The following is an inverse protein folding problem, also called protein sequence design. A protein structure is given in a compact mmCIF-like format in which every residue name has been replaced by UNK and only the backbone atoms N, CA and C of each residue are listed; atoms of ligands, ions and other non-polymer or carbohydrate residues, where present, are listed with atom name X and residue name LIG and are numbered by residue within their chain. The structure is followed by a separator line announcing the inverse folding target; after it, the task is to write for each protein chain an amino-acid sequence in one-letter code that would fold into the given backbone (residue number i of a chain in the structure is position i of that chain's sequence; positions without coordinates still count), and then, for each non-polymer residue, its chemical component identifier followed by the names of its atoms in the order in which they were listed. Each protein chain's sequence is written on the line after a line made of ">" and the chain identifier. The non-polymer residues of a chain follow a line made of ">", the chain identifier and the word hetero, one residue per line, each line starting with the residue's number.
data_IF_071962062058
#
_entry.id   IF_071962062058
#
_cell.length_a   1.000
_cell.length_b   1.000
_cell.length_c   1.000
_cell.angle_alpha   90.00
_cell.angle_beta   90.00
_cell.angle_gamma   90.00
#
_symmetry.space_group_name_H-M   'P 1'
#
loop_
_entity.id
_entity.type
_entity.pdbx_description
1 polymer ?
#
# COMPACT_ATOMS: atom_id res chain seq x y z
N UNK A 1 -2.61 10.06 -50.39
CA UNK A 1 -4.27 9.72 -49.84
C UNK A 1 -4.00 9.44 -48.86
N UNK A 2 -4.03 10.86 -47.95
CA UNK A 2 -3.88 10.51 -46.41
C UNK A 2 -5.03 11.31 -46.14
N UNK A 3 -6.33 10.50 -45.79
CA UNK A 3 -7.08 10.56 -44.74
C UNK A 3 -6.62 10.55 -42.95
N UNK A 4 -5.80 10.87 -42.44
CA UNK A 4 -5.90 10.61 -41.49
C UNK A 4 -6.51 12.17 -40.85
N UNK A 5 -8.02 11.98 -40.12
CA UNK A 5 -8.84 12.31 -39.37
C UNK A 5 -8.06 13.05 -38.34
N UNK A 6 -7.37 14.28 -37.84
CA UNK A 6 -6.40 14.99 -37.25
C UNK A 6 -7.38 15.35 -35.41
N UNK A 7 -7.32 13.70 -34.95
CA UNK A 7 -8.12 13.64 -33.53
C UNK A 7 -7.01 14.38 -32.57
N UNK A 8 -8.10 15.55 -31.92
CA UNK A 8 -7.67 16.24 -31.01
C UNK A 8 -6.86 15.61 -29.79
N UNK A 9 -5.54 15.18 -29.25
CA UNK A 9 -5.18 14.10 -28.04
C UNK A 9 -5.83 14.20 -26.20
N UNK A 10 -6.43 15.93 -26.64
CA UNK A 10 -6.95 16.15 -25.32
C UNK A 10 -8.44 15.69 -24.95
N UNK A 11 -9.14 15.98 -26.21
CA UNK A 11 -10.62 15.72 -25.86
C UNK A 11 -11.38 14.55 -26.64
N UNK A 12 -10.37 13.58 -27.77
CA UNK A 12 -10.44 13.03 -28.78
C UNK A 12 -11.11 12.72 -30.02
N UNK A 13 -12.14 13.86 -29.61
CA UNK A 13 -12.75 14.91 -30.98
C UNK A 13 -12.10 15.05 -32.44
N UNK A 14 -12.72 14.75 -33.36
CA UNK A 14 -11.47 15.37 -34.90
C UNK A 14 -12.16 16.78 -34.83
N UNK A 15 -10.78 16.79 -35.79
CA UNK A 15 -10.19 18.01 -35.82
C UNK A 15 -10.92 18.74 -37.44
N UNK A 16 -12.08 19.42 -37.72
CA UNK A 16 -12.33 19.26 -39.41
C UNK A 16 -10.92 20.33 -39.91
N UNK A 17 -10.58 20.32 -41.29
CA UNK A 17 -9.72 21.16 -41.87
C UNK A 17 -10.36 22.30 -41.73
N UNK A 18 -11.66 22.42 -42.22
CA UNK A 18 -12.27 24.24 -42.05
C UNK A 18 -12.09 25.02 -40.89
N UNK A 19 -11.90 24.21 -39.54
CA UNK A 19 -11.33 24.66 -38.20
C UNK A 19 -10.18 25.22 -38.04
N UNK A 20 -9.07 24.81 -39.05
CA UNK A 20 -7.85 25.09 -38.81
C UNK A 20 -7.90 26.21 -39.49
N UNK A 21 -8.57 26.58 -40.50
CA UNK A 21 -9.06 27.99 -41.53
C UNK A 21 -9.74 28.91 -41.27
N UNK A 22 -10.44 28.64 -40.56
CA UNK A 22 -11.15 29.82 -39.16
C UNK A 22 -10.76 30.01 -38.12
N UNK A 23 -9.36 29.17 -38.15
CA UNK A 23 -8.45 29.90 -36.86
C UNK A 23 -9.26 29.26 -35.76
N UNK A 24 -10.09 28.18 -35.44
CA UNK A 24 -10.58 27.43 -34.43
C UNK A 24 -9.83 26.16 -33.52
N UNK A 25 -8.32 26.23 -34.73
CA UNK A 25 -7.52 25.07 -33.94
C UNK A 25 -6.20 25.53 -34.01
N UNK A 26 -5.18 24.90 -33.41
CA UNK A 26 -4.16 25.67 -33.18
C UNK A 26 -2.89 24.20 -33.42
N UNK A 27 -1.94 24.48 -33.84
CA UNK A 27 -0.68 23.44 -34.22
C UNK A 27 0.32 24.05 -33.66
N UNK A 28 0.75 22.73 -33.06
CA UNK A 28 2.44 23.08 -31.88
C UNK A 28 3.46 23.50 -33.13
N UNK A 29 3.87 24.16 -32.56
CA UNK A 29 5.30 24.88 -33.60
C UNK A 29 6.45 23.75 -33.75
N UNK A 30 6.91 23.24 -32.52
CA UNK A 30 7.29 22.38 -32.05
C UNK A 30 7.34 20.85 -32.79
N UNK A 31 6.14 20.27 -32.47
CA UNK A 31 5.87 18.74 -32.72
C UNK A 31 4.77 18.80 -33.92
N UNK A 32 4.20 19.75 -34.24
CA UNK A 32 3.32 19.56 -35.20
C UNK A 32 1.66 19.17 -35.23
N UNK A 33 1.65 18.88 -33.21
CA UNK A 33 -0.17 18.38 -33.61
C UNK A 33 -1.06 19.07 -33.45
N UNK A 34 -2.04 19.06 -33.33
CA UNK A 34 -3.37 19.80 -33.76
C UNK A 34 -4.12 19.53 -33.30
N UNK A 35 -4.66 20.79 -32.24
CA UNK A 35 -5.44 20.37 -31.35
C UNK A 35 -6.78 21.94 -31.49
N UNK A 36 -7.99 21.43 -31.08
CA UNK A 36 -9.04 22.83 -30.66
C UNK A 36 -8.03 23.84 -30.38
N UNK A 37 -8.56 25.20 -30.41
CA UNK A 37 -8.25 26.14 -29.72
C UNK A 37 -8.13 26.53 -28.50
N UNK A 38 -9.82 25.93 -27.69
CA UNK A 38 -10.51 26.08 -26.64
C UNK A 38 -9.17 24.81 -25.87
N UNK A 39 -9.30 23.98 -26.27
CA UNK A 39 -8.46 22.68 -25.90
C UNK A 39 -6.73 23.00 -25.22
N UNK A 40 -6.24 23.63 -26.31
CA UNK A 40 -4.51 24.27 -26.48
C UNK A 40 -4.63 25.43 -25.43
N UNK A 41 -5.69 26.29 -25.20
CA UNK A 41 -5.96 27.34 -23.59
C UNK A 41 -5.87 26.51 -22.60
N UNK A 42 -6.49 25.47 -22.81
CA UNK A 42 -7.14 25.37 -20.79
C UNK A 42 -6.14 24.44 -20.83
N UNK A 43 -4.69 23.65 -21.98
CA UNK A 43 -4.03 23.19 -21.23
C UNK A 43 -2.71 23.99 -21.19
N UNK A 44 -2.96 25.13 -21.69
CA UNK A 44 -1.69 26.22 -21.48
C UNK A 44 -0.47 25.32 -22.82
N UNK A 45 -0.69 24.75 -23.20
CA UNK A 45 0.29 24.39 -24.44
C UNK A 45 0.16 23.07 -25.20
N UNK A 46 1.12 22.78 -25.49
CA UNK A 46 1.26 20.96 -26.08
C UNK A 46 1.43 19.92 -24.65
N UNK A 47 0.57 19.05 -25.01
CA UNK A 47 0.58 18.13 -23.90
C UNK A 47 1.28 16.30 -24.65
N UNK A 48 1.75 16.60 -26.09
CA UNK A 48 2.25 15.25 -26.46
C UNK A 48 3.73 15.32 -25.67
N UNK A 49 3.59 13.67 -25.74
CA UNK A 49 5.01 13.19 -25.07
C UNK A 49 6.28 13.91 -25.43
N UNK A 50 7.34 14.62 -24.67
CA UNK A 50 8.40 14.74 -25.13
C UNK A 50 9.03 15.93 -25.83
N UNK A 51 7.66 16.80 -25.86
CA UNK A 51 7.27 17.97 -27.00
C UNK A 51 8.82 19.39 -26.21
N UNK A 52 9.47 19.95 -27.08
CA UNK A 52 10.38 20.63 -26.41
C UNK A 52 9.25 21.90 -25.69
N UNK A 53 8.41 22.04 -26.73
CA UNK A 53 6.94 22.95 -26.40
C UNK A 53 6.06 22.82 -25.14
N UNK A 54 6.39 21.97 -24.30
CA UNK A 54 5.71 21.47 -23.49
C UNK A 54 5.27 23.03 -21.86
N UNK A 55 4.21 22.97 -21.71
CA UNK A 55 4.23 24.00 -20.92
C UNK A 55 4.67 23.29 -19.60
N UNK A 56 5.09 24.26 -18.56
CA UNK A 56 5.63 24.28 -17.12
C UNK A 56 4.46 24.20 -16.86
N UNK A 57 3.71 23.08 -16.15
CA UNK A 57 2.48 22.53 -15.77
C UNK A 57 2.86 23.74 -14.23
N UNK A 58 1.90 24.88 -14.52
CA UNK A 58 1.59 25.74 -13.22
C UNK A 58 0.53 24.35 -12.52
N UNK A 59 0.68 23.49 -11.66
CA UNK A 59 0.04 23.33 -10.34
C UNK A 59 0.26 24.28 -10.36
N UNK A 60 -1.18 25.21 -9.71
CA UNK A 60 -1.52 26.05 -8.46
C UNK A 60 -1.67 25.68 -6.87
N UNK A 61 -0.10 24.77 -7.01
CA UNK A 61 0.31 24.64 -5.84
C UNK A 61 2.10 24.81 -6.11
N UNK A 62 2.32 25.94 -6.12
CA UNK A 62 3.97 26.39 -6.42
C UNK A 62 3.52 27.66 -6.29
N UNK A 63 4.20 27.91 -4.68
CA UNK A 63 5.54 27.88 -4.22
C UNK A 63 5.61 28.60 -2.65
N UNK A 64 6.32 27.71 -2.19
CA UNK A 64 8.07 27.80 -2.41
C UNK A 64 8.18 26.30 -2.23
N UNK A 65 8.96 25.82 -2.61
CA UNK A 65 9.83 24.28 -2.69
C UNK A 65 10.89 24.59 -1.55
N UNK A 66 11.56 26.27 -1.16
CA UNK A 66 12.71 26.26 -0.46
C UNK A 66 12.10 26.52 0.94
N UNK A 67 11.50 26.27 1.35
CA UNK A 67 11.15 26.01 2.99
C UNK A 67 10.74 24.79 3.61
N UNK A 68 11.20 23.78 2.87
CA UNK A 68 11.59 22.32 3.20
C UNK A 68 13.07 21.59 3.07
N UNK A 69 13.66 22.90 2.98
CA UNK A 69 14.99 22.32 3.39
C UNK A 69 15.18 22.70 4.82
N UNK A 70 14.35 22.87 5.94
CA UNK A 70 14.90 23.50 7.45
C UNK A 70 14.29 22.62 8.20
N UNK A 71 13.80 21.56 8.00
CA UNK A 71 12.90 20.76 9.37
C UNK A 71 13.07 19.20 8.80
N UNK A 72 13.55 18.72 7.64
CA UNK A 72 13.69 17.70 7.45
C UNK A 72 15.38 17.28 7.13
N UNK A 73 15.99 17.94 7.41
CA UNK A 73 17.30 17.59 8.17
C UNK A 73 17.51 16.52 9.27
N UNK A 74 16.09 16.07 9.80
CA UNK A 74 16.30 14.60 10.37
C UNK A 74 17.48 13.32 9.77
N UNK A 75 18.68 14.06 9.85
CA UNK A 75 20.09 13.24 9.90
C UNK A 75 19.42 12.05 8.62
N UNK A 76 19.88 12.44 7.40
CA UNK A 76 19.69 11.72 6.26
C UNK A 76 21.23 10.99 6.65
N UNK A 77 21.46 10.07 7.30
CA UNK A 77 22.16 9.02 8.07
C UNK A 77 22.79 8.29 6.45
N UNK A 78 24.34 8.54 5.92
CA UNK A 78 24.58 8.40 5.26
C UNK A 78 25.68 6.72 5.96
N UNK A 79 25.94 5.24 4.80
CA UNK A 79 26.61 4.61 5.53
C UNK A 79 27.54 4.20 4.36
N UNK A 80 28.24 3.30 4.47
CA UNK A 80 29.32 2.98 3.51
C UNK A 80 28.77 1.66 2.87
N UNK A 81 28.98 1.24 1.57
CA UNK A 81 28.75 0.20 1.49
C UNK A 81 30.25 -1.20 1.57
N UNK A 82 29.72 -2.08 2.11
CA UNK A 82 30.61 -3.12 3.14
C UNK A 82 31.39 -3.62 1.66
N UNK A 83 31.30 -3.59 0.87
CA UNK A 83 32.07 -4.94 -0.54
C UNK A 83 32.46 -3.91 -1.19
N UNK A 84 31.68 -2.43 -1.77
CA UNK A 84 32.32 -1.40 -2.62
C UNK A 84 32.67 0.03 -2.32
N UNK A 85 32.59 -0.01 -0.92
CA UNK A 85 33.19 1.07 0.01
C UNK A 85 32.50 2.58 -0.78
N UNK A 86 31.89 2.58 -1.50
CA UNK A 86 30.73 3.43 -1.74
C UNK A 86 29.59 4.30 -1.00
N UNK A 87 29.61 5.41 -0.81
CA UNK A 87 28.52 5.85 0.04
C UNK A 87 27.69 6.07 -0.75
N UNK A 88 26.15 5.54 0.29
CA UNK A 88 24.72 4.93 0.46
C UNK A 88 23.89 5.49 1.27
N UNK A 89 22.86 5.41 1.20
CA UNK A 89 21.72 5.86 1.62
C UNK A 89 21.81 5.10 3.00
N UNK A 90 21.44 5.48 4.40
CA UNK A 90 21.30 4.06 5.47
C UNK A 90 19.75 3.37 4.91
N UNK A 91 19.01 4.02 4.56
CA UNK A 91 17.53 3.32 3.69
C UNK A 91 17.65 2.42 2.84
N UNK A 92 18.98 2.42 2.20
CA UNK A 92 18.99 1.65 1.19
C UNK A 92 18.95 -0.08 1.36
N UNK A 93 18.41 -1.00 1.09
CA UNK A 93 18.87 -2.11 0.95
C UNK A 93 19.46 -2.77 0.00
N UNK A 94 19.49 -1.86 -1.24
CA UNK A 94 20.31 -2.54 -2.24
C UNK A 94 21.53 -1.46 -2.72
N UNK A 95 22.52 -1.72 -3.06
CA UNK A 95 23.87 -0.68 -2.84
C UNK A 95 23.66 -0.39 -4.45
N UNK A 96 23.36 0.76 -5.32
CA UNK A 96 23.57 1.04 -6.41
C UNK A 96 24.38 1.01 -7.16
N UNK A 97 25.45 0.62 -6.63
CA UNK A 97 27.15 0.80 -7.20
C UNK A 97 27.22 -0.52 -7.97
N UNK A 98 27.46 -1.55 -6.40
CA UNK A 98 27.20 -3.23 -6.69
C UNK A 98 26.27 -4.15 -7.04
N UNK A 99 25.26 -3.31 -6.52
CA UNK A 99 23.87 -4.33 -6.35
C UNK A 99 23.94 -5.45 -5.21
N UNK A 100 24.99 -4.76 -4.23
CA UNK A 100 25.25 -6.02 -3.36
C UNK A 100 24.27 -5.24 -1.97
N UNK A 101 23.36 -6.68 -1.09
CA UNK A 101 22.29 -6.04 -0.32
C UNK A 101 23.15 -5.04 0.94
N UNK A 102 22.75 -4.57 1.48
CA UNK A 102 22.88 -3.73 2.47
C UNK A 102 22.07 -2.91 3.45
N UNK A 103 20.72 -3.05 3.78
CA UNK A 103 19.91 -3.12 4.62
C UNK A 103 19.85 -3.76 5.81
N UNK A 104 19.61 -2.68 6.70
CA UNK A 104 19.76 -3.75 7.59
C UNK A 104 18.32 -4.20 8.26
N UNK A 105 18.52 -5.18 8.70
CA UNK A 105 17.75 -6.83 8.77
C UNK A 105 16.23 -5.83 9.88
N UNK A 106 16.38 -4.44 9.90
CA UNK A 106 15.35 -4.34 10.65
C UNK A 106 14.37 -3.99 9.98
N UNK A 107 14.36 -3.56 9.01
CA UNK A 107 13.55 -3.23 7.57
C UNK A 107 13.19 -4.45 7.19
N UNK A 108 12.92 -5.90 7.74
CA UNK A 108 12.15 -7.05 7.51
C UNK A 108 10.19 -6.52 7.86
N UNK A 109 9.43 -6.18 6.89
CA UNK A 109 8.38 -6.53 7.70
C UNK A 109 7.50 -6.08 8.28
N UNK A 110 6.98 -4.94 8.33
CA UNK A 110 6.03 -4.31 9.22
C UNK A 110 5.73 -4.95 10.62
N UNK A 111 6.86 -5.43 11.51
CA UNK A 111 6.38 -5.48 12.92
C UNK A 111 6.52 -4.60 13.50
N UNK A 112 6.10 -3.34 13.50
CA UNK A 112 5.98 -2.32 14.57
C UNK A 112 6.32 -3.54 15.83
N UNK A 113 7.27 -3.69 17.23
CA UNK A 113 7.50 -4.24 18.18
C UNK A 113 5.85 -3.62 18.71
N UNK A 114 4.80 -4.63 18.63
CA UNK A 114 3.85 -4.33 19.92
C UNK A 114 3.73 -4.44 20.69
N UNK A 115 3.58 -3.59 21.55
CA UNK A 115 4.12 -3.41 23.01
C UNK A 115 3.49 -4.50 23.45
N UNK A 116 3.66 -5.39 24.51
CA UNK A 116 3.54 -6.48 25.14
C UNK A 116 2.65 -6.84 25.89
N UNK A 117 1.58 -6.18 25.51
CA UNK A 117 0.15 -6.38 26.56
C UNK A 117 -0.99 -7.07 25.72
N UNK A 118 -1.55 -7.80 26.45
CA UNK A 118 -2.41 -8.59 26.05
C UNK A 118 -3.89 -8.38 25.57
N UNK A 119 -3.66 -8.77 24.30
CA UNK A 119 -4.85 -8.09 23.60
C UNK A 119 -6.29 -8.51 23.58
N UNK A 120 -7.20 -8.52 24.85
CA UNK A 120 -9.02 -8.91 24.71
C UNK A 120 -9.38 -9.73 24.02
N UNK A 121 -9.11 -9.34 22.41
CA UNK A 121 -9.79 -9.69 20.92
C UNK A 121 -9.16 -11.11 20.62
N UNK A 122 -8.31 -11.54 21.08
CA UNK A 122 -7.52 -12.60 20.68
C UNK A 122 -7.56 -13.43 21.26
N UNK A 123 -7.50 -12.97 22.72
CA UNK A 123 -8.02 -13.77 23.92
C UNK A 123 -9.13 -14.33 23.80
N UNK A 124 -10.44 -14.03 22.91
CA UNK A 124 -11.46 -14.15 22.97
C UNK A 124 -11.70 -14.74 21.96
N UNK A 125 -10.83 -14.64 20.88
CA UNK A 125 -10.76 -15.31 19.32
C UNK A 125 -10.30 -17.27 19.97
N UNK A 126 -9.39 -17.34 20.62
CA UNK A 126 -8.43 -18.52 21.27
C UNK A 126 -9.56 -19.46 21.65
N UNK A 127 -10.79 -18.77 22.66
CA UNK A 127 -12.08 -19.59 23.13
C UNK A 127 -12.78 -20.77 22.47
N UNK A 128 -13.04 -19.50 20.99
CA UNK A 128 -14.18 -19.86 20.14
C UNK A 128 -13.45 -21.13 19.33
N UNK A 129 -12.32 -21.21 19.14
CA UNK A 129 -11.26 -21.94 18.15
C UNK A 129 -9.77 -21.99 18.64
N UNK A 130 -10.07 -23.40 19.55
CA UNK A 130 -8.90 -23.64 20.45
C UNK A 130 -7.80 -24.02 19.47
N UNK A 131 -7.71 -24.63 18.43
CA UNK A 131 -6.76 -24.39 17.30
C UNK A 131 -5.97 -23.58 17.16
N UNK A 132 -6.97 -22.36 16.91
CA UNK A 132 -6.33 -20.86 16.39
C UNK A 132 -5.41 -20.31 17.37
N UNK A 133 -6.39 -20.39 18.87
CA UNK A 133 -5.23 -20.18 19.86
C UNK A 133 -4.04 -20.78 20.13
N UNK A 134 -4.20 -22.26 20.50
CA UNK A 134 -2.88 -22.83 19.87
C UNK A 134 -1.58 -22.89 18.87
N UNK A 135 -2.27 -22.35 17.67
CA UNK A 135 -1.37 -21.71 16.39
C UNK A 135 -0.67 -20.36 17.17
N UNK A 136 -1.97 -19.50 17.56
CA UNK A 136 -1.10 -18.20 18.00
C UNK A 136 -0.13 -18.34 19.20
N UNK A 137 -0.39 -18.90 19.95
CA UNK A 137 0.61 -19.30 20.95
C UNK A 137 1.89 -19.52 21.04
N UNK A 138 1.82 -20.70 20.10
CA UNK A 138 3.27 -20.83 18.85
C UNK A 138 4.05 -19.35 18.82
N UNK A 139 3.51 -18.96 17.81
CA UNK A 139 3.71 -17.72 16.46
C UNK A 139 4.07 -16.81 17.47
N UNK A 140 3.66 -16.54 18.70
CA UNK A 140 3.91 -15.53 19.99
C UNK A 140 4.87 -15.96 20.71
N UNK A 141 5.37 -17.16 21.04
CA UNK A 141 6.13 -17.34 21.68
C UNK A 141 7.38 -16.77 22.14
N UNK A 142 7.86 -17.18 21.15
CA UNK A 142 9.32 -16.06 20.91
C UNK A 142 9.39 -14.49 20.65
N UNK A 143 8.00 -13.60 19.99
CA UNK A 143 8.13 -12.51 20.00
C UNK A 143 7.04 -11.37 21.24
N UNK A 144 6.30 -12.33 22.07
CA UNK A 144 5.75 -11.66 22.79
C UNK A 144 5.16 -12.74 24.15
N UNK A 145 5.74 -13.06 24.93
CA UNK A 145 5.81 -14.26 25.96
C UNK A 145 4.82 -13.78 27.05
N UNK A 146 4.35 -12.68 27.36
CA UNK A 146 3.20 -12.61 27.97
C UNK A 146 1.54 -12.37 27.34
N UNK A 147 1.78 -11.96 26.25
CA UNK A 147 0.17 -12.06 25.28
C UNK A 147 0.42 -13.59 24.72
N UNK A 148 1.41 -14.72 24.71
CA UNK A 148 1.57 -15.94 24.58
C UNK A 148 0.84 -16.43 25.51
N UNK A 149 1.08 -16.32 27.22
CA UNK A 149 0.67 -16.91 27.84
C UNK A 149 -1.09 -16.84 28.34
N UNK A 150 -1.34 -15.25 27.81
CA UNK A 150 -2.69 -15.09 28.13
C UNK A 150 -3.09 -15.81 27.03
N UNK A 151 -3.24 -16.17 25.77
CA UNK A 151 -3.92 -16.61 24.50
C UNK A 151 -4.05 -17.80 25.25
N UNK A 152 -3.01 -18.61 25.55
CA UNK A 152 -2.81 -20.38 25.68
C UNK A 152 -3.59 -20.67 27.01
N UNK A 153 -3.78 -19.62 27.91
CA UNK A 153 -4.81 -20.05 29.30
C UNK A 153 -6.23 -20.05 28.55
N UNK A 154 -6.55 -18.90 27.63
CA UNK A 154 -7.87 -18.66 27.45
C UNK A 154 -8.39 -19.86 26.59
N UNK A 155 -7.18 -20.60 25.19
CA UNK A 155 -7.51 -21.40 24.83
C UNK A 155 -7.75 -22.68 25.19
N UNK A 156 -7.19 -23.04 26.95
CA UNK A 156 -7.49 -24.35 27.08
C UNK A 156 -8.61 -23.78 28.18
N UNK A 157 -8.84 -23.06 28.69
CA UNK A 157 -10.35 -22.66 28.90
C UNK A 157 -11.27 -22.94 28.41
N UNK A 158 -10.96 -22.90 27.08
CA UNK A 158 -12.21 -22.77 26.10
C UNK A 158 -12.23 -24.17 25.83
N UNK A 159 -11.26 -25.09 25.49
CA UNK A 159 -11.28 -26.65 25.28
C UNK A 159 -12.66 -27.45 26.94
N UNK A 160 -11.62 -26.71 28.30
CA UNK A 160 -12.54 -27.44 28.94
C UNK A 160 -13.82 -27.11 29.31
N UNK A 161 -14.36 -25.89 28.99
CA UNK A 161 -15.64 -25.29 28.87
C UNK A 161 -16.50 -26.33 27.82
N UNK A 162 -15.77 -26.24 26.33
CA UNK A 162 -16.85 -27.16 25.19
C UNK A 162 -16.96 -28.65 25.83
N UNK A 163 -15.93 -29.12 26.03
CA UNK A 163 -15.88 -30.71 26.56
C UNK A 163 -16.90 -30.62 27.98
N UNK A 164 -17.11 -29.90 28.52
CA UNK A 164 -17.51 -30.52 29.66
C UNK A 164 -19.17 -29.58 29.69
N UNK A 165 -19.42 -28.81 28.61
CA UNK A 165 -20.68 -28.04 28.24
C UNK A 165 -21.15 -29.30 27.03
N UNK A 166 -20.32 -29.75 26.15
CA UNK A 166 -21.13 -31.12 25.43
C UNK A 166 -21.28 -32.16 26.06
N UNK A 167 -20.30 -32.55 26.96
CA UNK A 167 -20.35 -33.60 27.70
C UNK A 167 -22.00 -33.62 28.47
N UNK A 168 -22.07 -32.30 29.02
CA UNK A 168 -23.78 -32.21 29.72
C UNK A 168 -24.84 -32.21 28.78
N UNK A 169 -24.54 -31.06 27.58
CA UNK A 169 -25.72 -31.60 27.10
C UNK A 169 -25.90 -32.80 26.44
N UNK A 170 -24.78 -33.50 25.82
CA UNK A 170 -25.00 -34.93 25.15
C UNK A 170 -26.10 -35.47 25.75
N UNK A 171 -25.69 -36.15 27.34
CA UNK A 171 -26.38 -36.21 28.52
C UNK A 171 -27.92 -35.77 28.66
N UNK A 172 -27.87 -34.65 28.29
CA UNK A 172 -29.53 -34.31 28.27
C UNK A 172 -30.03 -34.34 27.19
N UNK A 173 -29.42 -34.54 25.90
CA UNK A 173 -30.11 -34.93 24.61
C UNK A 173 -30.37 -36.15 24.94
N UNK A 174 -29.40 -36.96 25.42
CA UNK A 174 -30.05 -38.65 25.32
C UNK A 174 -31.52 -39.09 26.23
N UNK A 175 -30.86 -37.93 27.58
CA UNK A 175 -32.22 -38.35 28.58
C UNK A 175 -33.38 -37.61 27.88
N UNK A 176 -33.39 -36.97 27.16
CA UNK A 176 -34.69 -35.83 26.34
C UNK A 176 -35.34 -36.67 25.56
N UNK A 177 -33.96 -37.34 24.34
CA UNK A 177 -34.58 -38.46 23.19
C UNK A 177 -34.59 -39.93 23.73
N UNK A 178 -34.92 -40.29 25.37
CA UNK A 178 -35.11 -41.34 25.24
C UNK A 178 -37.01 -41.25 25.82
N UNK A 179 -36.96 -40.06 26.56
CA UNK A 179 -38.42 -39.58 27.46
C UNK A 179 -39.22 -39.49 26.10
N UNK A 180 -38.62 -39.47 24.75
CA UNK A 180 -39.76 -38.54 23.87
C UNK A 180 -40.09 -40.20 23.01
N UNK A 181 -39.25 -41.38 23.01
CA UNK A 181 -39.62 -42.59 22.68
C UNK A 181 -40.57 -43.50 23.27
N UNK A 182 -41.11 -43.45 24.35
CA UNK A 182 -41.56 -43.63 25.31
C UNK A 182 -43.33 -43.00 25.33
#
# INVERSE_FOLDING_TARGET
>A
MNKFEDICPICGQEIAKEAVERGDAVICPDCGTSYHKACWEKAGGCVTFACPSKPKVQTQTQQPYQQQEQQQQEEKKMKYCSHCGKEILDEAVICPHCGCMVGNPQYTYNQTPEPDIPSTGLNVLSLFFPLVGLILYIVYADKAPKKAKAIGKFALIGVAIGVVGGILWGCAAAMMTSLYLF
#
